data_IF_626695135065
#
_entry.id   IF_626695135065
#
_cell.length_a   1.000
_cell.length_b   1.000
_cell.length_c   1.000
_cell.angle_alpha   90.00
_cell.angle_beta   90.00
_cell.angle_gamma   90.00
#
_symmetry.space_group_name_H-M   'P 1'
#
loop_
_entity.id
_entity.type
_entity.pdbx_description
1 polymer ?
#
# COMPACT_ATOMS: atom_id res chain seq x y z
N UNK A 1 -2.30 15.76 1.03
CA UNK A 1 -3.13 14.99 0.37
C UNK A 1 -2.73 14.31 -0.64
N UNK A 2 -1.91 12.80 -1.06
CA UNK A 2 -1.34 12.54 -2.18
C UNK A 2 -2.22 12.13 -2.81
N UNK A 3 -2.88 12.81 -3.54
CA UNK A 3 -3.68 11.78 -4.84
C UNK A 3 -2.90 11.01 -5.79
N UNK A 4 -2.85 10.24 -5.36
CA UNK A 4 -1.85 9.05 -6.03
C UNK A 4 -2.90 8.49 -7.39
N UNK A 5 -2.74 9.21 -9.00
CA UNK A 5 -3.30 9.02 -9.85
C UNK A 5 -2.64 7.71 -10.66
N UNK A 6 -3.46 6.85 -10.30
CA UNK A 6 -2.80 5.38 -10.98
C UNK A 6 -2.98 5.81 -12.15
N UNK A 7 -3.35 6.06 -12.97
CA UNK A 7 -3.52 5.80 -14.44
C UNK A 7 -2.12 6.46 -14.89
N UNK A 8 -1.17 7.21 -14.33
CA UNK A 8 -0.02 7.70 -14.86
C UNK A 8 1.43 7.20 -14.63
N UNK A 9 1.26 6.04 -13.34
CA UNK A 9 2.47 5.12 -13.56
C UNK A 9 2.76 4.34 -14.36
N UNK A 10 1.90 3.81 -15.75
CA UNK A 10 2.63 3.42 -16.92
C UNK A 10 4.14 3.61 -16.98
N UNK A 11 4.35 4.22 -17.39
CA UNK A 11 6.01 4.34 -17.64
C UNK A 11 6.79 5.39 -16.81
N UNK A 12 6.94 4.78 -15.66
CA UNK A 12 7.86 5.39 -15.03
C UNK A 12 7.27 6.83 -13.89
N UNK A 13 7.46 6.40 -13.05
CA UNK A 13 6.44 7.71 -11.98
C UNK A 13 7.27 7.88 -10.90
N UNK A 14 6.78 8.67 -10.21
CA UNK A 14 7.23 8.79 -8.91
C UNK A 14 6.05 8.33 -7.53
N UNK A 15 6.83 7.63 -6.29
CA UNK A 15 6.05 7.21 -4.97
C UNK A 15 6.59 8.45 -4.46
N UNK A 16 6.20 9.14 -3.60
CA UNK A 16 6.42 9.89 -2.62
C UNK A 16 7.95 10.99 -3.08
N UNK A 17 7.73 11.11 -4.17
CA UNK A 17 9.41 11.58 -4.54
C UNK A 17 10.66 10.34 -4.90
N UNK A 18 9.88 9.43 -4.72
CA UNK A 18 10.83 8.25 -5.76
C UNK A 18 10.46 7.54 -6.63
N UNK A 19 11.91 7.47 -7.29
CA UNK A 19 11.58 6.84 -8.80
C UNK A 19 10.82 5.36 -8.61
N UNK A 20 10.11 5.21 -9.36
CA UNK A 20 9.14 3.67 -9.51
C UNK A 20 8.94 3.63 -10.85
N UNK A 21 9.54 1.76 -11.20
CA UNK A 21 9.73 1.37 -12.47
C UNK A 21 8.42 0.20 -12.52
N UNK A 22 7.45 0.57 -13.97
CA UNK A 22 6.27 -0.85 -13.84
C UNK A 22 7.09 -1.64 -14.71
N UNK A 23 6.95 -3.02 -14.46
CA UNK A 23 7.19 -4.21 -15.21
C UNK A 23 5.89 -4.96 -15.80
N UNK A 24 5.57 -5.59 -17.13
CA UNK A 24 4.57 -5.40 -17.18
C UNK A 24 4.33 -7.13 -16.70
N UNK A 25 5.32 -7.68 -17.42
CA UNK A 25 5.82 -9.38 -17.40
C UNK A 25 5.53 -10.00 -15.69
N UNK A 26 5.18 -9.08 -14.66
CA UNK A 26 4.87 -9.35 -13.29
C UNK A 26 4.15 -8.08 -13.05
N UNK A 27 3.06 -7.54 -13.72
CA UNK A 27 2.26 -6.26 -13.04
C UNK A 27 3.14 -5.55 -11.87
N UNK A 28 4.05 -5.65 -11.67
CA UNK A 28 4.69 -5.19 -10.61
C UNK A 28 5.26 -3.51 -10.53
N UNK A 29 5.35 -2.79 -9.88
CA UNK A 29 6.47 -1.73 -9.10
C UNK A 29 7.32 -1.89 -8.39
N UNK A 30 8.71 -1.65 -9.39
CA UNK A 30 9.82 -1.38 -8.64
C UNK A 30 10.24 -0.38 -8.22
N UNK A 31 11.16 -0.72 -6.99
CA UNK A 31 11.45 0.96 -6.53
C UNK A 31 12.45 0.73 -5.61
N UNK A 32 13.49 1.59 -5.47
CA UNK A 32 15.13 1.25 -4.70
C UNK A 32 14.41 0.98 -2.93
N UNK A 33 14.96 -0.12 -2.80
CA UNK A 33 15.13 -0.59 -1.22
C UNK A 33 15.25 0.21 -0.58
N UNK A 34 16.12 1.79 -0.42
CA UNK A 34 16.28 2.72 0.13
C UNK A 34 15.67 3.67 0.09
N UNK A 35 14.24 3.52 -0.32
CA UNK A 35 13.40 4.48 -1.00
C UNK A 35 12.67 5.29 0.54
N UNK A 36 13.51 6.17 0.77
CA UNK A 36 13.03 6.69 2.64
C UNK A 36 11.84 7.74 1.68
N UNK A 37 10.61 7.70 3.22
CA UNK A 37 8.85 8.52 2.81
C UNK A 37 8.46 7.42 2.39
N UNK A 38 8.40 6.73 1.80
CA UNK A 38 7.05 5.61 1.14
C UNK A 38 6.38 5.03 1.64
N UNK A 39 5.60 6.28 2.94
CA UNK A 39 4.65 6.17 3.66
C UNK A 39 3.42 6.16 2.83
N UNK A 40 2.54 5.37 3.45
CA UNK A 40 0.98 5.37 2.21
C UNK A 40 -0.05 6.04 3.45
N UNK A 41 -0.45 7.19 3.39
CA UNK A 41 -1.55 7.29 4.50
C UNK A 41 -3.39 7.00 3.69
N UNK A 42 -3.78 5.95 3.74
CA UNK A 42 -5.17 5.92 3.81
C UNK A 42 -6.03 6.69 4.64
N UNK A 43 -7.15 7.12 4.07
CA UNK A 43 -7.99 8.33 5.01
C UNK A 43 -9.40 7.26 4.48
N UNK A 44 -9.86 6.85 5.84
CA UNK A 44 -11.51 6.62 5.90
C UNK A 44 -12.29 7.31 7.04
N UNK A 45 -13.29 8.18 6.49
CA UNK A 45 -13.86 9.05 7.34
C UNK A 45 -13.19 10.21 7.30
N UNK A 46 -13.28 10.49 8.79
CA UNK A 46 -12.09 12.10 9.29
C UNK A 46 -11.09 10.88 9.72
N UNK A 47 -10.75 10.02 9.64
CA UNK A 47 -9.37 9.27 10.19
C UNK A 47 -8.57 8.81 9.44
N UNK A 48 -7.23 9.21 9.98
CA UNK A 48 -5.75 8.98 9.03
C UNK A 48 -5.20 7.69 9.56
N UNK A 49 -4.68 6.60 8.41
CA UNK A 49 -4.36 5.52 8.51
C UNK A 49 -3.01 5.38 7.96
N UNK A 50 -1.84 6.18 8.77
CA UNK A 50 -0.70 6.26 7.64
C UNK A 50 0.05 4.76 7.64
N UNK A 51 0.49 3.98 6.66
CA UNK A 51 1.09 2.59 6.39
C UNK A 51 2.33 2.93 6.40
N UNK A 52 3.85 2.64 7.41
CA UNK A 52 4.85 2.98 7.02
C UNK A 52 5.60 1.97 5.81
N UNK A 53 6.44 2.91 5.55
CA UNK A 53 7.55 2.29 4.31
C UNK A 53 7.63 0.69 4.84
N UNK A 54 8.11 0.35 5.53
CA UNK A 54 8.05 -1.50 5.84
C UNK A 54 7.13 -1.92 5.35
N UNK A 55 5.77 -1.92 5.79
CA UNK A 55 4.64 -2.22 5.02
C UNK A 55 4.89 -2.17 3.53
N UNK A 56 5.07 -0.97 2.77
CA UNK A 56 4.86 -0.86 1.66
C UNK A 56 6.13 -1.28 0.77
N UNK A 57 7.39 -1.28 1.23
CA UNK A 57 8.43 -1.74 0.48
C UNK A 57 8.63 -2.97 0.56
N UNK A 58 8.67 -3.95 -0.42
CA UNK A 58 9.01 -5.41 0.24
C UNK A 58 9.88 -5.92 -0.90
N UNK A 59 11.25 -6.16 0.09
CA UNK A 59 12.33 -7.14 -0.87
C UNK A 59 12.35 -8.27 -1.34
N UNK A 60 11.98 -8.46 -2.26
CA UNK A 60 11.58 -10.05 -2.94
C UNK A 60 12.82 -10.84 -3.77
N UNK A 61 14.13 -10.08 -3.65
CA UNK A 61 15.38 -10.76 -3.82
C UNK A 61 16.21 -9.41 -3.12
N UNK A 62 17.74 -10.23 -3.20
CA UNK A 62 18.71 -9.22 -2.71
C UNK A 62 18.69 -7.84 -3.52
N UNK A 63 18.67 -7.05 -2.66
CA UNK A 63 18.60 -5.39 -3.38
C UNK A 63 17.52 -5.05 -4.28
N UNK A 64 16.67 -6.20 -4.16
CA UNK A 64 15.39 -5.97 -5.66
C UNK A 64 13.88 -5.64 -4.16
N UNK A 65 13.77 -4.45 -4.53
CA UNK A 65 12.35 -4.10 -4.05
C UNK A 65 11.17 -3.96 -4.70
N UNK A 66 9.99 -4.16 -4.49
CA UNK A 66 8.39 -3.79 -4.91
C UNK A 66 7.87 -3.22 -4.09
N UNK A 67 6.83 -2.31 -4.48
CA UNK A 67 6.02 -1.51 -3.63
C UNK A 67 4.76 -2.63 -3.96
N UNK A 68 4.10 -2.82 -2.13
CA UNK A 68 2.98 -3.87 -1.87
C UNK A 68 1.99 -2.68 -2.03
N UNK A 69 1.90 -2.54 -3.63
CA UNK A 69 0.75 -1.82 -4.32
C UNK A 69 0.88 -1.50 -5.97
N UNK A 70 -0.51 -2.67 -6.41
CA UNK A 70 -0.76 -2.70 -7.72
C UNK A 70 -2.19 -2.27 -7.78
N UNK A 71 -2.12 -2.12 -9.42
CA UNK A 71 -3.74 -1.96 -10.00
C UNK A 71 -4.79 -3.24 -10.40
N UNK A 72 -5.70 -3.46 -9.55
CA UNK A 72 -6.38 -4.48 -9.68
C UNK A 72 -8.05 -4.18 -10.46
N UNK A 73 -8.17 -4.47 -11.67
CA UNK A 73 -9.26 -4.30 -12.26
C UNK A 73 -10.46 -5.60 -12.07
N UNK A 74 -11.62 -5.13 -11.49
CA UNK A 74 -13.19 -5.72 -11.45
C UNK A 74 -14.45 -5.07 -11.82
N UNK A 75 -14.81 -5.62 -12.49
CA UNK A 75 -16.06 -5.44 -13.08
C UNK A 75 -17.35 -5.09 -11.70
N UNK A 76 -17.09 -5.43 -10.80
CA UNK A 76 -17.25 -5.14 -9.64
C UNK A 76 -16.66 -4.78 -8.48
N UNK A 77 -15.79 -4.36 -8.27
CA UNK A 77 -14.67 -4.17 -7.39
C UNK A 77 -15.06 -3.04 -6.29
N UNK A 78 -14.78 -2.77 -5.05
CA UNK A 78 -14.60 -1.38 -4.43
C UNK A 78 -13.50 -0.45 -5.14
N UNK A 79 -13.35 0.61 -5.07
CA UNK A 79 -12.44 1.34 -5.41
C UNK A 79 -11.39 0.79 -5.02
N UNK A 80 -10.92 0.25 -3.66
CA UNK A 80 -9.69 -0.04 -3.36
C UNK A 80 -9.61 -1.58 -2.71
N UNK A 81 -9.29 -2.15 -2.80
CA UNK A 81 -8.37 -3.38 -1.80
C UNK A 81 -7.49 -3.43 -0.90
N UNK A 82 -7.92 -3.22 0.48
CA UNK A 82 -7.02 -2.83 1.63
C UNK A 82 -6.49 -4.11 2.06
N UNK A 83 -4.91 -4.40 1.18
CA UNK A 83 -4.40 -5.87 1.60
C UNK A 83 -3.67 -5.47 2.60
N UNK A 84 -2.11 -6.27 2.37
CA UNK A 84 -1.13 -7.13 3.45
C UNK A 84 -0.82 -5.93 4.16
N UNK A 85 -0.28 -4.69 3.13
CA UNK A 85 0.22 -3.59 3.94
C UNK A 85 -0.39 -2.91 5.42
N UNK A 86 -1.53 -2.69 5.16
CA UNK A 86 -2.60 -2.46 5.90
C UNK A 86 -2.69 -3.68 6.95
N UNK A 87 -2.90 -4.56 6.70
CA UNK A 87 -3.30 -5.62 7.24
C UNK A 87 -2.42 -6.15 8.62
N UNK A 88 -1.43 -5.90 8.18
CA UNK A 88 -0.02 -5.78 8.42
C UNK A 88 0.48 -5.07 9.62
N UNK A 89 0.02 -4.00 9.37
CA UNK A 89 0.38 -2.73 10.56
C UNK A 89 -1.21 -2.46 11.27
N UNK A 90 -2.50 -3.09 10.98
CA UNK A 90 -3.39 -2.61 11.50
C UNK A 90 -4.16 -3.82 11.64
N UNK A 91 -4.53 -3.87 13.20
CA UNK A 91 -5.72 -5.33 13.57
C UNK A 91 -7.24 -4.64 13.14
N UNK A 92 -7.59 -6.24 12.23
CA UNK A 92 -8.83 -5.38 11.42
C UNK A 92 -10.07 -6.34 12.65
N UNK A 93 -11.13 -5.68 13.43
CA UNK A 93 -11.84 -5.94 14.05
C UNK A 93 -13.01 -5.88 13.36
N UNK A 94 -13.76 -7.53 13.29
CA UNK A 94 -14.99 -7.11 12.49
C UNK A 94 -16.02 -7.52 13.38
N UNK A 95 -16.86 -6.58 13.68
CA UNK A 95 -18.07 -6.68 14.83
C UNK A 95 -19.14 -6.75 13.71
N UNK A 96 -19.75 -8.26 13.39
CA UNK A 96 -20.66 -9.07 12.71
C UNK A 96 -22.00 -8.08 13.29
N UNK A 97 -22.14 -8.16 14.17
CA UNK A 97 -23.34 -8.12 15.48
C UNK A 97 -23.65 -6.31 15.10
N UNK A 98 -23.00 -5.58 14.71
CA UNK A 98 -23.42 -3.74 14.83
C UNK A 98 -22.46 -3.81 13.44
N UNK A 99 -22.63 -4.51 12.52
CA UNK A 99 -22.15 -4.37 11.35
C UNK A 99 -21.10 -3.40 10.94
N UNK A 100 -20.13 -3.22 11.41
CA UNK A 100 -19.26 -2.52 11.33
C UNK A 100 -17.25 -2.60 11.95
N UNK A 101 -16.43 -2.11 10.79
CA UNK A 101 -15.46 -2.75 11.06
C UNK A 101 -14.56 -1.36 11.76
N UNK A 102 -13.38 -2.13 12.63
CA UNK A 102 -12.61 -1.66 13.45
C UNK A 102 -11.24 -1.72 13.08
N UNK A 103 -10.52 -0.22 13.32
CA UNK A 103 -8.95 -0.83 12.85
C UNK A 103 -7.93 -0.27 14.33
N UNK A 104 -7.14 -1.03 14.36
CA UNK A 104 -6.35 -0.78 15.74
C UNK A 104 -4.49 -0.95 15.24
N UNK A 105 -3.61 0.19 16.06
CA UNK A 105 -2.26 -0.84 15.65
C UNK A 105 -1.96 -2.24 16.01
N UNK A 106 -1.61 -2.87 15.11
CA UNK A 106 -1.06 -4.00 15.64
C UNK A 106 0.04 -4.13 16.16
N UNK A 107 -0.05 -4.95 17.84
CA UNK A 107 1.41 -4.99 18.50
C UNK A 107 2.66 -5.71 17.83
N UNK A 108 2.61 -5.76 16.16
CA UNK A 108 3.94 -6.76 15.48
C UNK A 108 4.55 -5.46 15.78
N UNK A 109 6.25 -5.33 16.16
CA UNK A 109 7.21 -4.71 16.24
C UNK A 109 7.47 -5.04 14.75
N UNK A 110 7.89 -3.09 13.85
CA UNK A 110 8.29 -3.66 12.39
C UNK A 110 9.52 -4.26 12.80
N UNK A 111 9.55 -4.92 11.60
CA UNK A 111 10.99 -5.86 11.56
C UNK A 111 12.02 -4.66 11.13
#
# INVERSE_FOLDING_TARGET
MNRINLYSLDDGGTFNGNSIHYKEEDDTYYIDCAAEGADFTLIIGEHEYPIKRVNMVVEVEKDVCVLAIFEYWSWVSPDWIIGDPFIRQYCNIHDMKNERIGFAPSLQDSP
#
